data_IF_914862448141
#
_entry.id   IF_914862448141
#
_cell.length_a   1.000
_cell.length_b   1.000
_cell.length_c   1.000
_cell.angle_alpha   90.00
_cell.angle_beta   90.00
_cell.angle_gamma   90.00
#
_symmetry.space_group_name_H-M   'P 1'
#
loop_
_entity.id
_entity.type
_entity.pdbx_description
1 polymer ?
#
# COMPACT_ATOMS: atom_id res chain seq x y z
N UNK A 1 25.49 15.43 31.73
CA UNK A 1 23.52 15.81 31.15
C UNK A 1 24.23 16.67 29.70
N UNK A 2 24.51 15.83 28.81
CA UNK A 2 24.72 16.40 27.26
C UNK A 2 23.63 16.97 27.07
N UNK A 3 23.66 18.30 26.66
CA UNK A 3 22.68 18.95 25.70
C UNK A 3 22.58 17.95 24.35
N UNK A 4 21.37 17.43 24.20
CA UNK A 4 21.21 16.94 23.15
C UNK A 4 20.34 18.25 22.45
N UNK A 5 21.41 18.71 21.44
CA UNK A 5 21.25 19.85 20.78
C UNK A 5 19.44 19.49 20.11
N UNK A 6 19.30 20.60 20.26
CA UNK A 6 17.57 20.88 19.76
C UNK A 6 17.53 20.66 18.20
N UNK A 7 18.69 20.99 17.41
CA UNK A 7 18.92 20.32 16.24
C UNK A 7 18.84 18.84 15.21
N UNK A 8 19.08 18.08 16.82
CA UNK A 8 19.13 16.58 16.40
C UNK A 8 17.93 16.31 16.32
N UNK A 9 17.00 16.58 17.42
CA UNK A 9 15.66 16.30 17.52
C UNK A 9 15.01 16.63 16.25
N UNK A 10 14.93 17.80 15.98
CA UNK A 10 14.09 18.70 14.88
C UNK A 10 14.74 17.84 13.22
N UNK A 11 16.06 16.95 13.55
CA UNK A 11 16.06 16.56 11.98
C UNK A 11 15.70 15.04 11.97
N UNK A 12 14.88 14.51 13.23
CA UNK A 12 14.57 13.15 13.35
C UNK A 12 12.65 13.26 13.17
N UNK A 13 12.32 14.73 13.60
CA UNK A 13 11.00 15.37 12.75
C UNK A 13 11.13 15.48 11.55
N UNK A 14 12.05 15.49 10.73
CA UNK A 14 12.20 15.60 9.21
C UNK A 14 11.62 14.73 8.81
N UNK A 15 9.61 14.77 8.48
CA UNK A 15 8.50 14.08 8.22
C UNK A 15 9.20 12.85 7.54
N UNK A 16 9.55 11.50 7.34
CA UNK A 16 9.83 10.68 6.80
C UNK A 16 8.77 10.13 5.76
N UNK A 17 8.70 11.03 4.55
CA UNK A 17 7.97 11.14 3.35
C UNK A 17 8.79 10.32 2.29
N UNK A 18 8.62 8.87 3.24
CA UNK A 18 9.11 7.80 1.97
C UNK A 18 8.22 7.23 0.90
N UNK A 19 8.94 7.01 -0.29
CA UNK A 19 7.82 7.31 -1.03
C UNK A 19 6.74 6.12 -0.78
N UNK A 20 6.22 5.66 -1.85
CA UNK A 20 4.95 4.22 -1.04
C UNK A 20 4.90 3.74 -3.00
N UNK A 21 5.26 2.59 -2.99
CA UNK A 21 5.34 1.91 -3.94
C UNK A 21 4.03 0.62 -4.08
N UNK A 22 3.06 0.93 -4.78
CA UNK A 22 2.01 -0.47 -4.63
C UNK A 22 1.90 -0.87 -5.53
N UNK A 23 1.65 -2.52 -5.19
CA UNK A 23 1.89 -3.57 -6.43
C UNK A 23 0.36 -4.80 -6.89
N UNK A 24 0.21 -4.45 -7.55
CA UNK A 24 -1.18 -4.47 -8.16
C UNK A 24 -0.72 -5.96 -8.44
N UNK A 25 -0.98 -7.24 -7.80
CA UNK A 25 -0.85 -8.58 -8.36
C UNK A 25 -1.67 -8.93 -10.27
N UNK A 26 -0.63 -9.52 -11.09
CA UNK A 26 -1.64 -9.83 -12.51
C UNK A 26 -2.71 -11.57 -12.04
N UNK A 27 -2.48 -11.56 -13.05
CA UNK A 27 -3.78 -13.18 -13.48
C UNK A 27 -4.68 -13.23 -13.98
N UNK A 28 -5.00 -12.58 -14.67
CA UNK A 28 -6.35 -12.43 -15.66
C UNK A 28 -7.31 -11.83 -15.33
N UNK A 29 -7.47 -11.04 -14.08
CA UNK A 29 -8.50 -11.01 -13.26
C UNK A 29 -9.08 -11.93 -12.43
N UNK A 30 -9.27 -13.10 -12.89
CA UNK A 30 -9.83 -14.66 -12.36
C UNK A 30 -8.92 -15.17 -11.84
N UNK A 31 -7.46 -14.84 -11.38
CA UNK A 31 -6.58 -15.55 -10.45
C UNK A 31 -5.64 -14.59 -9.77
N UNK A 32 -4.88 -15.06 -8.75
CA UNK A 32 -3.72 -13.92 -8.33
C UNK A 32 -3.83 -13.99 -6.62
N UNK A 33 -2.97 -13.54 -6.08
CA UNK A 33 -3.03 -13.19 -4.64
C UNK A 33 -1.12 -12.17 -4.36
N UNK A 34 -1.70 -11.20 -3.33
CA UNK A 34 -0.24 -10.44 -3.14
C UNK A 34 0.62 -11.16 -2.08
N UNK A 35 0.27 -12.25 -1.37
CA UNK A 35 0.87 -12.80 -0.90
C UNK A 35 1.75 -13.95 -1.43
N UNK A 36 1.64 -13.94 -2.51
CA UNK A 36 2.74 -14.87 -3.24
C UNK A 36 4.33 -14.45 -3.10
N UNK A 37 5.06 -15.83 -2.68
CA UNK A 37 6.92 -15.30 -2.31
C UNK A 37 7.49 -14.60 -3.31
N UNK A 38 7.02 -14.62 -4.72
CA UNK A 38 7.44 -13.83 -5.41
C UNK A 38 7.50 -12.10 -5.59
N UNK A 39 6.37 -11.67 -5.04
CA UNK A 39 6.05 -10.30 -4.02
C UNK A 39 6.21 -9.86 -2.72
N UNK A 40 7.62 -10.82 -2.64
CA UNK A 40 7.79 -10.42 -0.94
C UNK A 40 8.96 -9.11 -0.99
N UNK A 41 7.91 -8.08 -0.90
CA UNK A 41 8.80 -6.29 -0.67
C UNK A 41 10.30 -6.12 0.03
N UNK A 42 10.04 -7.33 0.69
CA UNK A 42 11.23 -6.68 2.05
C UNK A 42 12.37 -6.66 0.98
N UNK A 43 13.01 -7.00 0.36
CA UNK A 43 14.24 -6.57 -0.55
C UNK A 43 14.28 -5.21 -1.04
N UNK A 44 13.06 -4.75 -1.69
CA UNK A 44 12.99 -3.45 -1.98
C UNK A 44 12.31 -2.84 -1.37
N UNK A 45 11.79 -2.55 -0.35
CA UNK A 45 11.77 -1.60 0.94
C UNK A 45 13.07 -1.67 1.36
N UNK A 46 14.18 -2.26 1.75
CA UNK A 46 15.58 -2.10 2.33
C UNK A 46 16.04 -1.35 0.95
N UNK A 47 16.62 -1.90 0.33
CA UNK A 47 17.53 -1.27 -0.95
C UNK A 47 16.91 -0.13 -1.48
N UNK A 48 15.51 0.39 -1.59
CA UNK A 48 15.18 1.28 -2.09
C UNK A 48 14.57 2.42 -1.29
N UNK A 49 14.67 2.30 0.04
CA UNK A 49 14.19 3.34 0.90
C UNK A 49 12.77 3.39 1.10
N UNK A 50 11.98 2.63 0.35
CA UNK A 50 10.50 2.57 -0.10
C UNK A 50 9.51 1.93 1.12
N UNK A 51 8.24 2.50 1.40
CA UNK A 51 7.30 1.81 1.94
C UNK A 51 6.62 1.12 0.60
N UNK A 52 7.01 -0.67 0.42
CA UNK A 52 5.31 -1.40 -0.63
C UNK A 52 4.93 -2.27 0.21
N UNK A 53 3.60 -1.35 -0.60
CA UNK A 53 2.36 -2.30 -0.43
C UNK A 53 1.74 -3.25 -1.31
N UNK A 54 1.02 -4.56 -0.82
CA UNK A 54 0.79 -5.38 -2.01
C UNK A 54 -0.54 -5.27 -1.33
N UNK A 55 -1.93 -5.24 -2.73
CA UNK A 55 -3.09 -5.20 -1.90
C UNK A 55 -3.63 -6.18 -2.69
N UNK A 56 -5.12 -6.24 -2.09
CA UNK A 56 -5.94 -7.69 -2.65
C UNK A 56 -6.98 -6.99 -2.79
N UNK A 57 -7.80 -7.51 -4.32
CA UNK A 57 -8.63 -7.15 -5.15
C UNK A 57 -9.74 -8.15 -5.36
N UNK A 58 -10.78 -7.84 -5.67
CA UNK A 58 -12.00 -8.88 -5.93
C UNK A 58 -11.29 -9.46 -7.41
N UNK A 59 -11.84 -11.28 -7.57
CA UNK A 59 -11.38 -11.44 -9.11
C UNK A 59 -12.30 -12.38 -9.15
N UNK A 60 -13.02 -12.84 -10.99
CA UNK A 60 -13.64 -13.76 -11.10
C UNK A 60 -14.98 -13.18 -11.40
N UNK A 61 -16.27 -13.85 -11.37
CA UNK A 61 -17.21 -13.36 -11.27
C UNK A 61 -17.65 -12.19 -9.64
N UNK A 62 -16.49 -12.47 -8.56
CA UNK A 62 -17.13 -11.45 -7.33
C UNK A 62 -16.32 -9.93 -7.74
N UNK A 63 -15.13 -9.91 -8.46
CA UNK A 63 -14.69 -8.41 -9.17
C UNK A 63 -15.38 -8.20 -10.47
N UNK A 64 -16.09 -9.03 -10.99
CA UNK A 64 -16.30 -8.61 -12.48
C UNK A 64 -17.74 -9.35 -13.23
N UNK A 65 -18.30 -9.77 -12.43
CA UNK A 65 -19.26 -10.27 -12.60
C UNK A 65 -20.50 -8.56 -13.48
N UNK A 66 -21.20 -8.92 -14.18
CA UNK A 66 -21.88 -7.78 -14.86
C UNK A 66 -23.17 -8.27 -15.61
N UNK A 67 -24.30 -7.91 -14.82
CA UNK A 67 -25.55 -8.28 -15.62
C UNK A 67 -26.50 -7.20 -15.66
N UNK A 68 -26.37 -5.94 -16.33
CA UNK A 68 -26.82 -5.12 -16.27
C UNK A 68 -27.85 -4.54 -15.33
N UNK A 69 -27.74 -5.03 -13.77
CA UNK A 69 -28.64 -5.04 -12.55
C UNK A 69 -27.62 -4.10 -11.70
N UNK A 70 -28.13 -3.81 -10.98
CA UNK A 70 -27.97 -3.44 -9.30
C UNK A 70 -27.27 -3.43 -8.62
N UNK A 71 -27.25 -4.92 -8.10
CA UNK A 71 -26.09 -5.50 -7.50
C UNK A 71 -25.54 -6.17 -8.24
N UNK A 72 -24.97 -5.94 -9.67
CA UNK A 72 -24.09 -6.47 -10.70
C UNK A 72 -23.79 -5.95 -11.46
N UNK A 73 -22.97 -4.45 -10.96
CA UNK A 73 -22.22 -3.50 -11.68
C UNK A 73 -21.42 -3.46 -12.94
N UNK A 74 -21.11 -4.66 -12.20
CA UNK A 74 -19.26 -5.40 -12.76
C UNK A 74 -18.53 -4.27 -12.31
N UNK A 75 -16.66 -4.43 -12.53
CA UNK A 75 -15.99 -3.87 -12.10
C UNK A 75 -15.39 -3.40 -10.24
N UNK A 76 -15.99 -4.10 -9.85
CA UNK A 76 -15.72 -3.91 -8.48
C UNK A 76 -14.59 -4.35 -7.90
N UNK A 77 -14.05 -5.13 -8.94
CA UNK A 77 -12.22 -5.39 -8.45
C UNK A 77 -11.05 -4.25 -8.95
N UNK A 78 -12.54 -3.78 -10.23
CA UNK A 78 -11.45 -2.29 -9.73
C UNK A 78 -11.72 -0.78 -9.26
N UNK A 79 -12.77 -1.02 -8.38
CA UNK A 79 -13.56 -0.26 -7.34
C UNK A 79 -12.36 -0.71 -6.08
N UNK A 80 -12.20 -2.27 -5.58
CA UNK A 80 -11.12 -2.51 -4.70
C UNK A 80 -10.08 -1.51 -4.52
N UNK A 81 -9.03 -1.36 -5.99
CA UNK A 81 -8.41 -0.91 -6.12
C UNK A 81 -8.13 0.78 -5.85
N UNK A 82 -9.24 1.52 -6.84
CA UNK A 82 -9.39 2.24 -6.53
C UNK A 82 -9.77 3.29 -5.21
N UNK A 83 -10.62 2.43 -4.12
CA UNK A 83 -10.75 2.82 -2.79
C UNK A 83 -9.39 2.28 -2.11
N UNK A 84 -8.65 1.68 -2.57
CA UNK A 84 -7.28 1.44 -1.93
C UNK A 84 -6.20 2.44 -2.54
N UNK A 85 -6.26 3.08 -3.44
CA UNK A 85 -5.62 4.36 -3.50
C UNK A 85 -6.18 5.76 -2.90
N UNK A 86 -7.72 5.84 -2.68
CA UNK A 86 -8.38 6.67 -1.98
C UNK A 86 -7.74 6.53 -0.63
N UNK A 87 -7.83 5.67 -0.04
CA UNK A 87 -6.88 5.20 1.66
C UNK A 87 -5.59 5.89 1.57
N UNK A 88 -4.86 5.79 0.47
CA UNK A 88 -3.53 6.42 0.41
C UNK A 88 -3.80 7.53 0.31
N UNK A 89 -4.45 8.32 -0.27
CA UNK A 89 -4.35 9.95 0.69
C UNK A 89 -5.28 10.17 2.21
N UNK A 90 -5.71 9.56 2.19
CA UNK A 90 -6.45 10.01 3.98
C UNK A 90 -5.31 9.47 4.88
N UNK A 91 -4.58 8.28 4.66
CA UNK A 91 -3.92 7.68 5.70
C UNK A 91 -2.05 8.02 5.33
N UNK A 92 -1.54 8.43 6.10
CA UNK A 92 -0.19 8.50 5.64
C UNK A 92 0.59 7.17 6.84
N UNK A 93 1.74 6.69 6.15
CA UNK A 93 2.12 5.74 6.28
C UNK A 93 3.59 6.15 7.44
N UNK A 94 3.90 5.89 8.59
CA UNK A 94 5.08 5.79 9.30
C UNK A 94 5.84 5.20 9.42
N UNK A 95 7.29 4.79 8.95
CA UNK A 95 7.98 3.37 9.43
C UNK A 95 8.24 3.74 10.55
N UNK A 96 8.12 2.56 11.52
CA UNK A 96 8.17 2.08 12.89
C UNK A 96 9.67 2.73 13.53
N UNK A 97 10.97 2.86 12.85
CA UNK A 97 11.86 3.45 12.67
C UNK A 97 11.91 4.99 12.87
N UNK A 98 11.17 5.49 12.35
CA UNK A 98 10.50 7.39 12.97
C UNK A 98 9.64 7.31 13.87
N UNK A 99 9.00 6.25 14.69
CA UNK A 99 8.31 6.93 16.07
C UNK A 99 9.43 6.86 17.29
N UNK A 100 9.52 7.99 17.93
CA UNK A 100 10.35 8.50 19.09
C UNK A 100 9.65 7.80 20.00
N UNK A 101 10.48 7.18 21.26
CA UNK A 101 9.93 6.26 22.01
C UNK A 101 10.35 7.12 23.32
#
# INVERSE_FOLDING_TARGET
MTSTNHDEALNISAHCNLTTMVWLFGGGYYSGSPSLILYDGKAMAVTGNVIVVNINYRLGPFGYLYLDHEDAPGNMGMLDQVRFVYFLRTFKFTPINAIPY
#
